data_IF_093908399351
#
_entry.id   IF_093908399351
#
_cell.length_a   1.000
_cell.length_b   1.000
_cell.length_c   1.000
_cell.angle_alpha   90.00
_cell.angle_beta   90.00
_cell.angle_gamma   90.00
#
_symmetry.space_group_name_H-M   'P 1'
#
loop_
_entity.id
_entity.type
_entity.pdbx_description
1 polymer ?
#
# COMPACT_ATOMS: atom_id res chain seq x y z
N UNK A 1 -76.98 36.47 21.02
CA UNK A 1 -76.57 35.92 19.86
C UNK A 1 -75.02 36.02 19.05
N UNK A 2 -75.05 34.91 18.49
CA UNK A 2 -73.74 34.28 17.62
C UNK A 2 -72.24 35.06 17.73
N UNK A 3 -71.75 34.07 18.21
CA UNK A 3 -70.16 33.74 17.86
C UNK A 3 -69.53 33.83 16.65
N UNK A 4 -68.45 34.25 15.80
CA UNK A 4 -67.58 33.88 14.70
C UNK A 4 -65.91 33.99 15.57
N UNK A 5 -65.32 32.82 16.26
CA UNK A 5 -63.94 32.77 16.47
C UNK A 5 -63.56 31.81 15.21
N UNK A 6 -62.87 32.63 14.24
CA UNK A 6 -62.13 32.03 12.98
C UNK A 6 -60.82 31.07 13.99
N UNK A 7 -61.22 29.26 14.24
CA UNK A 7 -59.89 29.35 13.91
C UNK A 7 -58.88 28.77 12.99
N UNK A 8 -58.19 29.07 12.28
CA UNK A 8 -57.60 28.45 11.33
C UNK A 8 -56.48 27.31 12.25
N UNK A 9 -56.99 26.32 11.61
CA UNK A 9 -56.33 24.45 12.09
C UNK A 9 -55.34 24.27 10.94
N UNK A 10 -53.65 24.18 11.55
CA UNK A 10 -52.72 23.69 10.90
C UNK A 10 -52.69 22.35 10.50
N UNK A 11 -52.65 22.49 9.28
CA UNK A 11 -52.15 20.90 8.36
C UNK A 11 -50.63 21.15 8.21
N UNK A 12 -50.48 20.62 9.70
CA UNK A 12 -48.53 20.29 9.22
C UNK A 12 -48.70 18.61 8.57
N UNK A 13 -48.96 18.35 7.45
CA UNK A 13 -48.65 16.56 7.23
C UNK A 13 -47.56 16.14 7.16
N UNK A 14 -46.86 15.48 8.71
CA UNK A 14 -46.17 14.52 8.36
C UNK A 14 -46.39 13.64 7.62
N UNK A 15 -45.13 13.75 6.27
CA UNK A 15 -45.24 12.46 5.67
C UNK A 15 -44.38 11.43 5.95
N UNK A 16 -45.43 10.66 6.38
CA UNK A 16 -45.40 9.16 6.81
C UNK A 16 -44.69 8.48 6.13
N UNK A 17 -43.06 8.70 5.75
CA UNK A 17 -41.92 8.25 5.17
C UNK A 17 -42.34 6.37 5.26
N UNK A 18 -42.74 5.66 4.44
CA UNK A 18 -43.03 4.06 5.15
C UNK A 18 -41.69 3.40 5.44
N UNK A 19 -41.74 2.81 6.58
CA UNK A 19 -39.96 2.47 6.70
C UNK A 19 -39.63 1.30 6.43
N UNK A 20 -40.25 0.29 5.45
CA UNK A 20 -40.21 -0.69 4.13
C UNK A 20 -38.93 -0.24 3.17
N UNK A 21 -39.59 1.41 2.51
CA UNK A 21 -38.28 2.11 1.72
C UNK A 21 -37.16 2.35 2.18
N UNK A 22 -37.21 2.70 3.69
CA UNK A 22 -35.96 3.20 4.42
C UNK A 22 -34.57 1.54 4.74
N UNK A 23 -35.73 0.56 4.76
CA UNK A 23 -35.28 -0.44 4.99
C UNK A 23 -34.32 -1.20 3.66
N UNK A 24 -34.68 -1.01 2.46
CA UNK A 24 -34.45 -1.54 0.99
C UNK A 24 -33.35 -0.45 0.84
N UNK A 25 -33.13 0.94 1.05
CA UNK A 25 -32.30 1.52 0.59
C UNK A 25 -31.17 1.59 1.85
N UNK A 26 -31.59 1.31 3.00
CA UNK A 26 -30.31 0.57 3.89
C UNK A 26 -29.58 -0.71 3.40
N UNK A 27 -30.04 -1.20 2.68
CA UNK A 27 -29.62 -2.51 2.36
C UNK A 27 -28.95 -2.54 1.05
N UNK A 28 -29.29 -1.66 0.38
CA UNK A 28 -28.85 -1.03 -0.77
C UNK A 28 -27.34 -0.40 -0.02
N UNK A 29 -26.97 0.32 0.42
CA UNK A 29 -26.13 1.11 1.07
C UNK A 29 -25.43 0.64 1.74
N UNK A 30 -25.43 -0.70 2.49
CA UNK A 30 -24.71 -1.51 3.23
C UNK A 30 -23.77 -2.34 2.34
N UNK A 31 -24.81 -2.66 1.32
CA UNK A 31 -24.48 -3.70 -0.07
C UNK A 31 -22.87 -3.38 -0.43
N UNK A 32 -23.50 -1.97 -1.15
CA UNK A 32 -22.00 -0.92 -1.69
C UNK A 32 -21.04 -0.55 -0.80
N UNK A 33 -21.14 -0.35 0.51
CA UNK A 33 -19.87 -0.39 1.61
C UNK A 33 -19.38 -1.72 1.47
N UNK A 34 -20.18 -2.82 1.49
CA UNK A 34 -19.62 -3.90 1.41
C UNK A 34 -18.86 -4.92 0.39
N UNK A 35 -18.83 -4.23 -1.07
CA UNK A 35 -18.79 -4.47 -1.99
C UNK A 35 -17.70 -3.79 -2.33
N UNK A 36 -17.15 -2.37 -1.87
CA UNK A 36 -16.25 -1.56 -1.92
C UNK A 36 -15.08 -2.35 -0.96
N UNK A 37 -15.41 -2.52 0.66
CA UNK A 37 -14.46 -3.09 1.69
C UNK A 37 -14.14 -4.41 0.81
N UNK A 38 -14.46 -5.11 0.81
CA UNK A 38 -14.22 -7.00 -0.49
C UNK A 38 -13.17 -6.31 -1.65
N UNK A 39 -13.81 -5.65 -2.33
CA UNK A 39 -12.34 -5.54 -3.03
C UNK A 39 -11.33 -4.50 -3.26
N UNK A 40 -11.07 -4.80 -1.70
CA UNK A 40 -9.58 -3.95 -1.38
C UNK A 40 -9.21 -5.64 -0.93
N UNK A 41 -10.29 -7.05 -0.85
CA UNK A 41 -9.28 -7.87 -0.36
C UNK A 41 -8.61 -8.44 -1.61
N UNK A 42 -6.93 -8.74 -1.05
CA UNK A 42 -5.96 -9.16 -1.89
C UNK A 42 -5.50 -7.99 -2.66
N UNK A 43 -5.77 -6.80 -2.50
CA UNK A 43 -5.67 -4.98 -2.78
C UNK A 43 -4.07 -5.02 -2.34
N UNK A 44 -2.74 -5.83 -3.03
CA UNK A 44 -1.89 -5.14 -3.40
C UNK A 44 -0.52 -5.70 -1.98
N UNK A 45 0.24 -4.74 -1.30
CA UNK A 45 0.82 -4.57 -0.41
C UNK A 45 0.58 -3.95 1.08
N UNK A 46 -0.70 -3.35 0.87
CA UNK A 46 -1.44 -3.20 2.00
C UNK A 46 -0.99 -4.13 3.18
N UNK A 47 -0.21 -3.06 4.18
CA UNK A 47 0.11 -3.63 5.70
C UNK A 47 -0.10 -2.52 6.58
N UNK A 48 -0.85 -1.80 6.52
CA UNK A 48 -1.58 -0.95 7.68
C UNK A 48 -3.00 0.19 6.90
N UNK A 49 -3.77 0.08 8.17
CA UNK A 49 -4.85 0.60 7.72
C UNK A 49 -4.87 2.31 6.94
N UNK A 50 -3.51 2.78 7.07
CA UNK A 50 -3.60 4.00 5.57
C UNK A 50 -3.51 3.41 4.45
N UNK A 51 -2.91 2.32 3.91
CA UNK A 51 -2.64 1.46 3.15
C UNK A 51 -4.22 1.65 2.72
N UNK A 52 -4.68 0.89 3.18
CA UNK A 52 -6.22 0.38 3.11
C UNK A 52 -7.31 2.14 2.95
N UNK A 53 -7.22 3.10 3.45
CA UNK A 53 -7.64 4.14 3.10
C UNK A 53 -7.11 4.50 1.79
N UNK A 54 -5.62 4.42 1.04
CA UNK A 54 -5.70 5.22 0.31
C UNK A 54 -5.96 4.26 -1.11
N UNK A 55 -6.06 2.98 -1.09
CA UNK A 55 -6.36 1.80 -1.84
C UNK A 55 -7.89 2.03 -2.08
N UNK A 56 -8.78 2.76 -0.92
CA UNK A 56 -10.36 2.85 -1.05
C UNK A 56 -10.53 4.61 -1.87
N UNK A 57 -9.04 5.35 -1.52
CA UNK A 57 -9.53 6.45 -2.30
C UNK A 57 -9.57 6.74 -3.54
N UNK A 58 -8.66 5.41 -4.23
CA UNK A 58 -8.30 5.16 -5.77
C UNK A 58 -9.64 4.18 -5.97
N UNK A 59 -9.83 3.36 -5.19
CA UNK A 59 -11.26 2.41 -5.55
C UNK A 59 -12.40 3.62 -5.70
N UNK A 60 -12.72 4.58 -4.48
CA UNK A 60 -13.50 5.31 -4.63
C UNK A 60 -13.44 6.50 -5.94
N UNK A 61 -12.90 6.79 -6.34
CA UNK A 61 -12.22 8.33 -7.03
C UNK A 61 -13.57 8.14 -7.94
N UNK A 62 -14.37 7.40 -8.72
CA UNK A 62 -14.70 7.39 -9.68
C UNK A 62 -16.61 7.18 -9.02
N UNK A 63 -16.70 6.41 -7.81
CA UNK A 63 -17.64 6.19 -6.84
C UNK A 63 -18.67 7.58 -6.52
N UNK A 64 -19.72 7.97 -7.27
CA UNK A 64 -20.84 8.75 -7.04
C UNK A 64 -21.19 8.42 -5.40
N UNK A 65 -21.49 7.08 -5.03
CA UNK A 65 -22.84 7.12 -3.97
C UNK A 65 -21.77 6.89 -2.39
N UNK A 66 -20.76 6.14 -2.62
CA UNK A 66 -19.79 5.86 -1.27
C UNK A 66 -18.30 6.50 -1.14
N UNK A 67 -18.32 7.21 0.15
CA UNK A 67 -17.38 8.38 0.58
C UNK A 67 -16.69 7.47 1.77
N UNK A 68 -14.90 8.03 1.54
CA UNK A 68 -14.59 7.26 2.89
C UNK A 68 -14.10 8.41 3.95
N UNK A 69 -14.48 8.35 4.79
CA UNK A 69 -15.25 9.21 5.86
C UNK A 69 -13.82 9.66 7.17
N UNK A 70 -13.57 8.39 7.46
CA UNK A 70 -12.56 7.98 8.70
C UNK A 70 -11.40 7.04 8.24
N UNK A 71 -11.04 6.98 9.13
CA UNK A 71 -10.34 5.26 9.40
C UNK A 71 -9.46 5.09 10.68
N UNK A 72 -8.98 4.51 11.43
CA UNK A 72 -8.89 3.96 12.77
C UNK A 72 -7.44 2.83 12.86
N UNK A 73 -6.59 3.30 13.20
CA UNK A 73 -5.73 1.95 13.21
C UNK A 73 -5.96 1.65 14.75
N UNK A 74 -5.18 0.58 15.12
CA UNK A 74 -5.43 -0.90 16.22
C UNK A 74 -4.30 -0.56 17.05
N UNK A 75 -4.02 -0.02 17.49
CA UNK A 75 -2.30 0.19 18.59
C UNK A 75 -1.71 -1.42 18.61
N UNK A 76 -2.70 -2.27 18.56
CA UNK A 76 -2.40 -3.99 19.27
C UNK A 76 -2.40 -4.51 17.94
N UNK A 77 -2.61 -4.42 16.66
CA UNK A 77 -2.78 -5.83 15.89
C UNK A 77 -1.98 -6.44 16.33
N UNK A 78 -1.90 -7.98 16.16
CA UNK A 78 -0.98 -8.92 16.07
C UNK A 78 -0.80 -9.27 14.68
N UNK A 79 0.15 -10.53 14.18
CA UNK A 79 0.18 -10.69 13.08
C UNK A 79 -1.34 -11.35 12.48
N UNK A 80 -2.11 -11.94 12.85
CA UNK A 80 -3.23 -12.41 12.60
C UNK A 80 -4.48 -11.58 12.88
N UNK A 81 -4.57 -10.43 13.33
CA UNK A 81 -5.53 -9.89 14.09
C UNK A 81 -5.98 -8.50 12.66
N UNK A 82 -6.80 -7.55 12.97
CA UNK A 82 -7.42 -7.08 12.57
C UNK A 82 -6.56 -5.26 12.91
N UNK A 83 -5.78 -4.65 11.85
CA UNK A 83 -4.80 -3.87 11.60
C UNK A 83 -5.74 -2.21 11.80
N UNK A 84 -7.33 -2.39 11.41
CA UNK A 84 -7.99 -1.07 11.77
C UNK A 84 -9.01 -0.93 11.35
N UNK A 85 -9.69 -0.11 11.24
CA UNK A 85 -11.39 -0.12 10.60
C UNK A 85 -11.39 1.26 9.22
N UNK A 86 -11.78 1.10 8.52
CA UNK A 86 -12.41 2.35 7.37
C UNK A 86 -13.58 2.13 7.66
N UNK A 87 -13.74 3.71 7.63
CA UNK A 87 -15.45 4.15 7.94
C UNK A 87 -15.89 5.01 6.59
N UNK A 88 -16.94 4.76 5.76
CA UNK A 88 -18.09 4.85 5.07
C UNK A 88 -19.26 6.04 4.65
N UNK A 89 -19.38 6.72 4.43
CA UNK A 89 -20.88 7.39 4.24
C UNK A 89 -21.17 7.15 2.66
N UNK A 90 -22.63 6.44 2.82
CA UNK A 90 -23.00 5.84 1.61
C UNK A 90 -24.52 6.96 1.62
N UNK A 91 -24.82 7.46 0.23
CA UNK A 91 -25.62 8.24 -0.43
C UNK A 91 -26.28 7.51 -1.66
N UNK A 92 -27.53 7.11 -1.14
CA UNK A 92 -28.09 6.40 -2.14
C UNK A 92 -29.64 7.44 -2.81
N UNK A 93 -29.33 7.72 -4.13
CA UNK A 93 -30.08 8.74 -4.69
C UNK A 93 -31.63 7.83 -4.45
N UNK A 94 -32.72 8.67 -4.41
CA UNK A 94 -33.99 8.80 -4.35
C UNK A 94 -35.30 9.09 -5.44
N UNK A 95 -35.50 8.52 -6.08
CA UNK A 95 -36.18 9.65 -7.08
C UNK A 95 -37.34 10.46 -6.91
N UNK A 96 -37.80 10.52 -5.64
CA UNK A 96 -39.39 11.06 -5.40
C UNK A 96 -38.78 11.51 -3.52
N UNK A 97 -37.35 11.07 -3.26
CA UNK A 97 -37.03 12.11 -1.80
C UNK A 97 -35.70 12.37 -1.64
N UNK A 98 -35.68 12.73 -0.58
CA UNK A 98 -33.99 13.37 -0.36
C UNK A 98 -33.38 12.06 -0.12
N UNK A 99 -32.31 12.38 -0.73
CA UNK A 99 -31.20 10.75 -0.54
C UNK A 99 -31.13 10.49 0.75
N UNK A 100 -30.78 8.79 0.72
CA UNK A 100 -30.67 8.10 1.76
C UNK A 100 -29.05 8.13 2.09
N UNK A 101 -29.09 8.39 3.42
CA UNK A 101 -27.79 8.88 4.13
C UNK A 101 -27.45 7.49 5.02
N UNK A 102 -26.68 6.68 5.14
CA UNK A 102 -26.15 5.82 6.30
C UNK A 102 -24.53 5.50 6.22
N UNK A 103 -24.16 5.44 7.23
CA UNK A 103 -22.43 5.32 7.24
C UNK A 103 -22.25 3.65 7.94
N UNK A 104 -21.22 3.27 7.38
CA UNK A 104 -20.86 2.02 7.93
C UNK A 104 -19.30 2.06 8.07
N UNK A 105 -18.60 1.39 8.91
CA UNK A 105 -17.63 0.77 9.47
C UNK A 105 -17.00 -0.74 8.59
N UNK A 106 -16.12 -1.06 8.18
CA UNK A 106 -15.09 -2.03 8.01
C UNK A 106 -14.24 -2.27 8.36
N UNK A 107 -13.74 -3.73 9.03
CA UNK A 107 -12.23 -4.13 9.64
C UNK A 107 -11.61 -4.35 8.68
N UNK A 108 -10.26 -4.45 8.95
CA UNK A 108 -9.47 -4.91 7.40
C UNK A 108 -8.20 -5.65 8.65
N UNK A 109 -7.48 -6.66 8.31
CA UNK A 109 -6.58 -7.36 8.52
C UNK A 109 -5.44 -7.24 7.57
N UNK A 110 -4.22 -7.98 7.28
CA UNK A 110 -2.91 -7.91 6.51
C UNK A 110 -3.62 -8.57 5.68
N UNK A 111 -4.82 -9.22 5.09
CA UNK A 111 -5.18 -9.90 3.87
C UNK A 111 -6.45 -9.22 3.17
N UNK A 112 -6.91 -8.11 3.63
CA UNK A 112 -8.43 -7.33 3.52
C UNK A 112 -9.37 -7.03 4.26
N UNK A 113 -10.54 -7.18 4.16
CA UNK A 113 -11.27 -7.18 5.10
C UNK A 113 -11.27 -8.36 5.88
N UNK A 114 -11.23 -8.06 7.15
CA UNK A 114 -11.32 -9.25 8.40
C UNK A 114 -12.34 -10.30 8.15
N UNK A 115 -13.65 -9.41 7.65
CA UNK A 115 -14.58 -10.46 7.89
C UNK A 115 -14.56 -11.55 6.07
N UNK A 116 -14.70 -12.74 6.41
CA UNK A 116 -14.65 -13.52 5.02
C UNK A 116 -15.21 -12.74 4.03
N UNK A 117 -14.73 -12.66 2.50
CA UNK A 117 -15.17 -12.03 1.98
C UNK A 117 -16.15 -12.49 1.22
N UNK A 118 -16.34 -13.83 1.43
CA UNK A 118 -17.73 -14.34 1.16
C UNK A 118 -18.95 -14.38 2.42
N UNK A 119 -18.72 -13.57 3.16
CA UNK A 119 -19.47 -13.14 4.00
C UNK A 119 -20.69 -12.53 3.76
N UNK A 120 -21.96 -12.49 4.32
CA UNK A 120 -22.90 -11.30 3.86
C UNK A 120 -22.98 -9.82 4.39
N UNK A 121 -23.35 -8.96 3.81
CA UNK A 121 -23.18 -7.55 4.03
C UNK A 121 -22.70 -6.86 5.30
N UNK A 122 -23.81 -7.33 6.06
CA UNK A 122 -24.03 -7.09 7.49
C UNK A 122 -22.99 -7.53 8.71
N UNK A 123 -21.81 -8.49 8.22
CA UNK A 123 -21.08 -9.25 8.97
C UNK A 123 -19.44 -8.42 7.78
N UNK A 124 -19.45 -7.63 7.23
CA UNK A 124 -18.88 -7.10 5.95
C UNK A 124 -18.77 -5.06 6.79
N UNK A 125 -19.99 -4.66 6.32
CA UNK A 125 -20.58 -3.36 6.83
C UNK A 125 -21.11 -3.37 7.91
N UNK A 126 -20.57 -3.32 8.58
CA UNK A 126 -21.40 -2.38 10.44
C UNK A 126 -21.88 -0.67 10.36
N UNK A 127 -23.25 -1.38 11.18
CA UNK A 127 -23.77 0.03 10.89
C UNK A 127 -22.73 1.24 12.02
N UNK A 128 -23.16 2.40 11.99
CA UNK A 128 -22.47 3.43 13.03
C UNK A 128 -22.89 4.47 12.66
N UNK A 129 -23.22 5.74 13.75
CA UNK A 129 -23.99 6.57 13.77
C UNK A 129 -22.64 7.91 12.44
N UNK A 130 -23.60 8.34 11.71
CA UNK A 130 -22.71 9.66 10.69
C UNK A 130 -22.69 10.37 11.44
N UNK A 131 -20.97 11.09 11.93
CA UNK A 131 -21.07 12.34 12.27
C UNK A 131 -21.59 13.28 11.39
N UNK A 132 -22.16 14.31 12.13
CA UNK A 132 -22.72 15.58 11.55
C UNK A 132 -22.32 16.56 10.73
N UNK A 133 -20.79 15.87 10.50
CA UNK A 133 -20.19 17.17 9.52
C UNK A 133 -19.02 15.82 8.91
N UNK A 134 -19.78 14.59 8.78
CA UNK A 134 -19.18 13.80 7.92
C UNK A 134 -18.67 14.09 6.24
N UNK A 135 -17.59 14.18 6.03
CA UNK A 135 -16.91 14.73 4.75
C UNK A 135 -16.26 13.67 3.94
N UNK A 136 -15.52 13.24 2.47
CA UNK A 136 -14.65 12.75 1.94
C UNK A 136 -13.56 13.11 3.17
N UNK A 137 -12.71 11.99 3.22
CA UNK A 137 -11.06 12.61 3.69
C UNK A 137 -10.11 12.07 2.48
N UNK A 138 -9.11 12.95 2.62
CA UNK A 138 -8.03 12.56 1.59
C UNK A 138 -7.19 11.50 2.79
N UNK A 139 -6.85 10.41 2.59
CA UNK A 139 -6.19 9.39 3.17
C UNK A 139 -4.67 10.08 3.01
N UNK A 140 -3.56 9.71 4.04
CA UNK A 140 -2.33 10.14 4.52
C UNK A 140 -1.59 10.17 3.26
N UNK A 141 -0.80 11.01 2.75
CA UNK A 141 -0.02 10.60 1.51
C UNK A 141 1.25 9.56 2.02
N UNK A 142 1.62 8.57 1.43
CA UNK A 142 2.97 7.77 1.74
C UNK A 142 4.41 8.50 1.96
N UNK A 143 4.45 8.40 3.14
CA UNK A 143 6.41 8.66 3.19
C UNK A 143 7.20 7.83 3.30
N UNK A 144 6.62 6.64 3.43
CA UNK A 144 7.48 5.63 3.83
C UNK A 144 8.67 5.89 2.43
N UNK A 145 9.76 4.90 3.15
CA UNK A 145 11.29 5.02 1.84
C UNK A 145 10.86 4.07 1.11
N UNK A 146 10.91 4.71 0.00
CA UNK A 146 11.31 3.76 -1.41
C UNK A 146 12.71 3.17 -1.37
N UNK A 147 13.27 1.94 -1.01
CA UNK A 147 14.41 1.91 -1.41
C UNK A 147 14.60 1.41 -3.14
N UNK A 148 15.64 2.12 -3.71
CA UNK A 148 16.39 2.63 -5.31
C UNK A 148 18.04 1.72 -5.28
N UNK A 149 18.11 1.50 -6.46
CA UNK A 149 19.17 1.30 -6.77
C UNK A 149 19.34 2.71 -8.05
N UNK A 150 19.88 3.32 -7.73
CA UNK A 150 20.25 5.31 -8.31
C UNK A 150 20.14 4.86 -9.87
N UNK A 151 19.54 5.63 -10.95
CA UNK A 151 20.25 5.38 -11.82
C UNK A 151 21.72 6.38 -11.96
N UNK A 152 22.37 5.15 -12.80
CA UNK A 152 24.03 5.45 -13.31
C UNK A 152 24.82 4.94 -11.61
N UNK A 153 24.78 4.21 -11.16
CA UNK A 153 24.83 3.55 -9.81
C UNK A 153 26.27 2.35 -10.60
N UNK A 154 25.40 1.60 -11.57
CA UNK A 154 26.16 0.87 -12.58
C UNK A 154 27.45 1.47 -12.97
N UNK A 155 27.48 2.48 -13.46
CA UNK A 155 28.66 3.23 -13.95
C UNK A 155 29.64 3.70 -13.08
N UNK A 156 29.01 3.86 -11.91
CA UNK A 156 30.01 4.69 -11.03
C UNK A 156 30.81 3.12 -10.31
N UNK A 157 30.08 2.06 -9.91
CA UNK A 157 30.55 0.62 -9.53
C UNK A 157 31.24 0.15 -10.50
N UNK A 158 31.37 0.36 -11.87
CA UNK A 158 32.39 -0.19 -12.76
C UNK A 158 33.43 0.64 -12.99
N UNK A 159 33.75 1.70 -12.78
CA UNK A 159 34.79 3.10 -12.62
C UNK A 159 35.38 2.56 -11.55
N UNK A 160 35.17 2.76 -9.88
CA UNK A 160 35.58 2.49 -8.52
C UNK A 160 36.28 0.97 -8.62
N UNK A 161 35.16 -0.51 -9.02
CA UNK A 161 36.11 -1.99 -9.38
C UNK A 161 37.12 -1.38 -10.41
N UNK A 162 37.47 -1.13 -11.53
CA UNK A 162 38.10 -1.18 -12.60
C UNK A 162 39.38 -0.25 -12.19
N UNK A 163 39.55 1.10 -11.34
CA UNK A 163 40.38 1.74 -10.92
C UNK A 163 41.20 1.61 -9.67
N UNK A 164 40.39 0.30 -8.82
CA UNK A 164 40.87 0.15 -7.55
C UNK A 164 42.10 -0.98 -7.24
N UNK A 165 42.88 -0.32 -6.39
CA UNK A 165 44.05 -1.24 -6.61
C UNK A 165 44.23 -2.35 -5.53
N UNK A 166 45.23 -3.46 -6.06
CA UNK A 166 45.02 -4.60 -5.60
C UNK A 166 45.00 -5.41 -4.11
N UNK A 167 45.70 -3.71 -3.40
CA UNK A 167 45.33 -4.03 -1.60
C UNK A 167 44.36 -3.42 -1.15
N UNK A 168 43.25 -2.75 -2.01
CA UNK A 168 42.19 -2.46 -2.06
C UNK A 168 41.03 -2.98 -0.91
N UNK A 169 40.44 -2.31 0.19
CA UNK A 169 39.80 -3.08 1.05
C UNK A 169 38.13 -2.66 0.68
N UNK A 170 37.17 -4.32 1.30
CA UNK A 170 36.00 -3.55 0.86
C UNK A 170 35.28 -2.49 1.37
N UNK A 171 35.98 -1.76 2.47
CA UNK A 171 35.08 -0.59 3.21
C UNK A 171 35.79 0.38 2.18
N UNK A 172 36.42 0.61 1.71
CA UNK A 172 37.38 1.38 0.74
C UNK A 172 36.50 2.08 -0.36
N UNK A 173 35.90 0.33 -0.90
CA UNK A 173 35.22 0.39 -2.06
C UNK A 173 33.86 0.77 -1.76
N UNK A 174 33.37 0.20 -0.71
CA UNK A 174 31.77 0.93 -0.45
C UNK A 174 31.97 2.18 -0.10
N UNK A 175 32.86 2.54 0.14
CA UNK A 175 33.40 4.35 0.55
C UNK A 175 33.30 4.93 -0.11
N UNK A 176 33.76 4.68 -1.50
CA UNK A 176 34.41 5.23 -2.72
C UNK A 176 32.93 5.32 -3.43
N UNK A 177 32.38 4.34 -3.45
CA UNK A 177 31.09 4.12 -4.19
C UNK A 177 29.70 4.90 -3.77
N UNK A 178 29.80 4.57 -2.30
CA UNK A 178 28.87 5.67 -1.30
C UNK A 178 28.94 7.26 -1.72
N UNK A 179 30.58 8.07 -1.61
CA UNK A 179 30.19 8.98 -1.70
C UNK A 179 29.99 9.57 -3.55
N UNK A 180 30.29 8.82 -4.52
CA UNK A 180 29.96 8.98 -5.74
C UNK A 180 29.01 8.64 -6.39
N UNK A 181 28.31 7.51 -5.28
CA UNK A 181 27.00 7.34 -6.36
C UNK A 181 25.56 8.48 -6.40
N UNK A 182 25.02 8.39 -7.54
CA UNK A 182 23.82 9.47 -7.77
C UNK A 182 22.68 9.49 -6.53
N UNK A 183 22.49 10.48 -6.60
CA UNK A 183 21.58 11.06 -5.35
C UNK A 183 19.93 10.12 -6.05
N UNK A 184 18.91 9.31 -5.32
CA UNK A 184 17.71 9.18 -5.76
C UNK A 184 17.29 10.61 -6.31
N UNK A 185 16.26 10.65 -7.13
CA UNK A 185 15.38 11.68 -7.59
C UNK A 185 13.86 11.94 -7.08
N UNK A 186 13.27 10.35 -6.47
CA UNK A 186 11.91 10.53 -6.15
C UNK A 186 11.84 10.61 -4.74
N UNK A 187 10.48 11.72 -4.37
CA UNK A 187 10.26 12.43 -3.01
C UNK A 187 10.41 11.54 -1.74
N UNK A 188 10.66 10.41 -1.99
CA UNK A 188 10.68 9.46 -0.91
C UNK A 188 11.81 8.02 -1.32
N UNK A 189 12.75 8.61 -2.39
CA UNK A 189 13.62 7.56 -2.40
C UNK A 189 14.91 7.32 -1.73
N UNK A 190 15.26 5.91 -1.47
CA UNK A 190 16.85 6.12 -0.41
C UNK A 190 17.21 5.24 -1.18
N UNK A 191 18.81 5.60 -1.38
CA UNK A 191 19.59 4.72 -2.03
C UNK A 191 19.34 3.20 -1.08
N UNK A 192 19.39 2.24 -1.70
CA UNK A 192 20.06 0.79 -0.89
C UNK A 192 21.63 0.65 -0.36
N UNK A 193 22.15 0.14 1.20
CA UNK A 193 23.13 0.68 0.99
C UNK A 193 23.95 -0.89 0.27
N UNK A 194 24.90 0.28 -0.15
CA UNK A 194 26.08 -0.55 -0.93
C UNK A 194 26.86 -1.49 0.14
N UNK A 195 27.29 -2.70 -0.03
CA UNK A 195 28.62 -3.92 0.40
C UNK A 195 29.00 -3.87 -0.72
N UNK A 196 30.60 -4.68 -0.30
CA UNK A 196 31.35 -5.28 -0.60
C UNK A 196 31.96 -6.43 0.15
N UNK A 197 32.89 -7.94 -0.70
CA UNK A 197 34.33 -8.22 -0.34
C UNK A 197 35.11 -8.59 -0.68
N UNK A 198 35.80 -8.65 -0.27
CA UNK A 198 37.85 -8.98 -1.04
C UNK A 198 37.91 -10.16 -1.04
N UNK A 199 37.96 -11.20 -1.49
CA UNK A 199 38.81 -12.59 -1.39
C UNK A 199 39.32 -13.41 -2.41
N UNK A 200 40.68 -13.47 -2.13
CA UNK A 200 41.80 -13.57 -2.63
C UNK A 200 42.00 -12.77 -3.63
N UNK A 201 41.89 -11.83 -3.83
CA UNK A 201 42.48 -10.17 -4.52
C UNK A 201 40.74 -10.26 -5.48
N UNK A 202 39.73 -10.79 -5.69
CA UNK A 202 38.85 -10.71 -6.36
C UNK A 202 37.70 -10.00 -5.24
N UNK A 203 37.40 -8.70 -5.86
CA UNK A 203 35.92 -8.38 -5.39
C UNK A 203 34.85 -8.87 -5.96
N UNK A 204 34.13 -8.70 -4.64
CA UNK A 204 32.17 -9.22 -4.84
C UNK A 204 31.92 -7.61 -4.60
N UNK A 205 31.05 -7.02 -5.12
CA UNK A 205 29.66 -5.86 -4.71
C UNK A 205 28.53 -5.97 -4.91
N UNK A 206 27.38 -5.55 -4.23
CA UNK A 206 26.12 -5.67 -4.63
C UNK A 206 25.34 -4.69 -3.67
N UNK A 207 24.04 -4.59 -4.56
CA UNK A 207 23.49 -2.80 -3.62
C UNK A 207 22.27 -3.29 -4.56
N UNK A 208 21.19 -3.25 -3.81
CA UNK A 208 19.46 -3.57 -3.80
C UNK A 208 19.12 -4.92 -3.01
N UNK A 209 17.89 -5.46 -4.31
CA UNK A 209 17.17 -6.49 -3.50
C UNK A 209 16.43 -7.12 -4.35
N UNK A 210 16.29 -8.27 -4.27
CA UNK A 210 15.36 -9.32 -5.70
C UNK A 210 15.98 -8.77 -7.07
N UNK A 211 14.84 -8.27 -7.71
CA UNK A 211 14.99 -8.03 -9.33
C UNK A 211 15.43 -6.77 -9.54
N UNK A 212 16.00 -5.83 -8.21
CA UNK A 212 16.61 -4.29 -8.42
C UNK A 212 18.06 -4.85 -8.06
N UNK A 213 18.45 -5.96 -7.90
CA UNK A 213 19.69 -6.30 -7.48
C UNK A 213 20.70 -5.80 -8.44
N UNK A 214 21.91 -5.03 -8.23
CA UNK A 214 23.00 -4.85 -9.15
C UNK A 214 24.09 -5.92 -8.35
N UNK A 215 24.77 -6.61 -9.00
CA UNK A 215 25.75 -7.43 -8.36
C UNK A 215 26.60 -7.04 -9.66
N UNK A 216 27.83 -6.89 -9.20
CA UNK A 216 29.48 -6.41 -9.96
C UNK A 216 30.95 -7.37 -9.22
N UNK A 217 31.49 -7.94 -10.34
CA UNK A 217 32.83 -8.75 -9.50
C UNK A 217 33.82 -8.06 -10.67
N UNK A 218 34.66 -8.40 -9.72
CA UNK A 218 35.94 -7.99 -9.95
C UNK A 218 37.04 -9.11 -10.06
N UNK A 219 37.45 -9.68 -11.24
CA UNK A 219 38.55 -11.00 -10.68
C UNK A 219 39.94 -10.24 -12.01
N UNK A 220 40.77 -11.29 -11.91
CA UNK A 220 41.69 -11.37 -12.98
C UNK A 220 41.74 -11.16 -14.96
N UNK A 221 40.27 -11.47 -14.75
CA UNK A 221 39.78 -11.18 -15.83
C UNK A 221 39.42 -9.95 -16.47
N UNK A 222 38.96 -8.97 -15.53
CA UNK A 222 38.15 -7.56 -15.74
C UNK A 222 36.75 -7.68 -14.54
N UNK A 223 36.45 -6.34 -14.34
CA UNK A 223 35.57 -6.19 -13.85
C UNK A 223 34.20 -6.52 -15.13
N UNK A 224 33.15 -7.75 -14.22
CA UNK A 224 31.97 -7.26 -15.03
C UNK A 224 30.51 -7.46 -13.96
N UNK A 225 29.26 -7.04 -14.97
CA UNK A 225 28.13 -7.29 -14.02
C UNK A 225 27.45 -8.53 -14.24
N UNK A 226 27.08 -9.00 -12.93
CA UNK A 226 26.86 -10.39 -12.65
C UNK A 226 25.35 -10.74 -12.75
N UNK A 227 24.49 -11.36 -14.07
CA UNK A 227 23.27 -11.06 -14.08
C UNK A 227 22.78 -12.64 -13.19
N UNK A 228 22.15 -12.72 -12.56
CA UNK A 228 21.47 -13.57 -11.43
C UNK A 228 19.93 -14.00 -11.84
N UNK A 229 19.43 -14.53 -12.00
CA UNK A 229 17.39 -14.83 -12.45
C UNK A 229 16.97 -14.06 -10.81
N UNK A 230 16.23 -13.12 -10.97
CA UNK A 230 15.57 -12.48 -9.61
C UNK A 230 15.29 -13.86 -8.81
N UNK A 231 14.66 -14.38 -8.97
CA UNK A 231 14.13 -15.85 -7.89
C UNK A 231 15.43 -15.96 -7.28
N UNK A 232 16.39 -16.48 -7.50
CA UNK A 232 17.60 -16.32 -6.41
C UNK A 232 18.20 -15.17 -5.66
N UNK A 233 18.09 -13.88 -5.83
CA UNK A 233 17.98 -12.70 -5.42
C UNK A 233 17.00 -12.63 -3.95
N UNK A 234 16.16 -13.06 -4.18
CA UNK A 234 15.01 -13.21 -3.19
C UNK A 234 15.53 -13.73 -1.48
N UNK A 235 14.94 -13.26 -0.59
CA UNK A 235 14.95 -13.47 0.93
C UNK A 235 15.03 -15.05 0.87
N UNK A 236 15.94 -15.61 1.70
CA UNK A 236 15.85 -17.34 1.80
C UNK A 236 16.79 -18.30 0.41
N UNK A 237 17.40 -17.50 -0.93
CA UNK A 237 17.99 -17.93 -1.69
C UNK A 237 19.30 -17.39 -1.69
N UNK A 238 19.97 -16.99 -2.81
CA UNK A 238 21.42 -16.47 -2.89
C UNK A 238 21.53 -15.14 -2.46
N UNK A 239 20.54 -14.20 -2.84
CA UNK A 239 20.26 -12.70 -2.14
C UNK A 239 20.77 -12.17 -3.13
N UNK A 240 20.75 -10.78 -2.89
CA UNK A 240 21.50 -9.16 -3.09
C UNK A 240 22.88 -9.56 -2.59
N UNK A 241 23.72 -10.27 -2.81
CA UNK A 241 25.45 -10.13 -1.76
C UNK A 241 26.73 -9.94 -2.81
N UNK A 242 27.41 -9.68 -2.14
CA UNK A 242 28.42 -9.79 -2.56
C UNK A 242 29.21 -10.97 -2.70
N UNK A 243 28.52 -11.81 -1.86
CA UNK A 243 29.40 -13.29 -2.29
C UNK A 243 28.51 -14.38 -3.46
N UNK A 244 27.18 -13.55 -3.44
CA UNK A 244 26.01 -14.07 -4.76
C UNK A 244 27.26 -13.61 -6.13
N UNK A 245 27.71 -12.14 -6.12
CA UNK A 245 28.24 -11.73 -7.24
C UNK A 245 29.80 -12.39 -7.71
N UNK A 246 30.43 -12.94 -6.42
CA UNK A 246 31.63 -13.75 -6.62
C UNK A 246 31.14 -15.59 -7.13
N UNK A 247 29.76 -15.57 -7.60
CA UNK A 247 29.74 -17.03 -7.65
C UNK A 247 30.30 -17.72 -8.75
N UNK A 248 30.41 -19.01 -9.02
CA UNK A 248 30.66 -19.14 -10.58
C UNK A 248 29.37 -19.24 -11.38
N UNK A 249 29.41 -19.00 -12.79
CA UNK A 249 28.12 -18.71 -13.38
C UNK A 249 27.34 -20.20 -13.65
N UNK A 250 27.38 -21.35 -12.97
CA UNK A 250 26.85 -22.84 -13.22
C UNK A 250 26.01 -22.39 -11.77
N UNK A 251 26.48 -21.85 -11.01
CA UNK A 251 25.29 -21.32 -9.44
C UNK A 251 24.49 -20.43 -9.59
N UNK A 252 24.31 -19.60 -10.80
CA UNK A 252 23.66 -18.57 -11.27
C UNK A 252 22.78 -18.66 -11.79
N UNK A 253 22.46 -19.67 -12.37
CA UNK A 253 21.46 -20.69 -13.93
C UNK A 253 20.22 -20.79 -12.46
N UNK A 254 18.91 -20.32 -13.30
CA UNK A 254 17.50 -20.58 -13.06
C UNK A 254 17.68 -22.04 -13.20
N UNK A 255 16.90 -22.96 -11.90
CA UNK A 255 16.80 -24.75 -11.57
C UNK A 255 16.17 -24.89 -12.95
N UNK A 256 15.61 -24.77 -13.87
CA UNK A 256 14.84 -25.17 -15.28
C UNK A 256 14.38 -24.36 -16.01
#
# INVERSE_FOLDING_TARGET
>A
MLALAACAAGLSGCVFIPPVLDAGAHEDARSEVADVARSLYGAGTATTIEDYARDADEALARNAYVHLIGYEAYANSRDDGAIGRLQFRAIMPRSVYDDYVACFWSEFDGMGVAASPISVDAAVAHDFPCPPDAQNIEPPVDTSPVFVVPEGTEAVVIDVLSAAPADVTANDIVAEVTERMPQPTGPYQVAYVPAAIVVDGDIGFAIGQGGDCLLVKRTDAGVEVVHAPSILLEPGELGCRPDTALRPPEDLQAPH
#
